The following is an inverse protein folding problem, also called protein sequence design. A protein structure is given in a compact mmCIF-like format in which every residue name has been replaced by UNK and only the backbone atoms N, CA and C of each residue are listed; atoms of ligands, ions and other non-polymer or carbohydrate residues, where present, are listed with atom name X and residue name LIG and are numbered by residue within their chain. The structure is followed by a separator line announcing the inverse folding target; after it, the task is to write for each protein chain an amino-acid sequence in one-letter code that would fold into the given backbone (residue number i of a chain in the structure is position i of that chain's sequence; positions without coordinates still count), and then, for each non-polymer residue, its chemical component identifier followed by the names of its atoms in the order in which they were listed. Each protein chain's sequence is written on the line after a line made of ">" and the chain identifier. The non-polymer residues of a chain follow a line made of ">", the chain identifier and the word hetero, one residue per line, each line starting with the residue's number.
data_IF_065897166134
#
_entry.id   IF_065897166134
#
_cell.length_a   1.000
_cell.length_b   1.000
_cell.length_c   1.000
_cell.angle_alpha   90.00
_cell.angle_beta   90.00
_cell.angle_gamma   90.00
#
_symmetry.space_group_name_H-M   'P 1'
#
loop_
_entity.id
_entity.type
_entity.pdbx_description
1 polymer ?
#
# COMPACT_ATOMS: atom_id res chain seq x y z
N UNK A 1 -17.90 -12.46 -18.35
CA UNK A 1 -16.31 -12.11 -17.32
C UNK A 1 -15.75 -10.98 -18.12
N UNK A 2 -15.41 -9.91 -17.35
CA UNK A 2 -14.67 -8.98 -17.88
C UNK A 2 -13.17 -9.36 -17.75
N UNK A 3 -12.51 -9.83 -18.46
CA UNK A 3 -11.06 -10.08 -18.31
C UNK A 3 -10.23 -8.90 -17.78
N UNK A 4 -9.67 -9.08 -17.09
CA UNK A 4 -9.10 -7.92 -16.26
C UNK A 4 -7.77 -8.22 -16.95
N UNK A 5 -7.35 -7.58 -18.29
CA UNK A 5 -6.18 -7.34 -18.63
C UNK A 5 -4.67 -6.73 -18.12
N UNK A 6 -3.84 -7.21 -18.26
CA UNK A 6 -2.76 -7.74 -17.89
C UNK A 6 -1.70 -6.08 -17.73
N UNK A 7 -2.41 -4.99 -18.04
CA UNK A 7 -1.85 -3.78 -17.83
C UNK A 7 -2.83 -3.00 -16.79
N UNK A 8 -4.12 -3.45 -16.80
CA UNK A 8 -4.97 -3.25 -15.65
C UNK A 8 -4.94 -3.72 -14.13
N UNK A 9 -4.07 -5.02 -14.25
CA UNK A 9 -3.30 -5.78 -13.12
C UNK A 9 -2.08 -4.90 -12.71
N UNK A 10 -1.02 -4.61 -13.59
CA UNK A 10 0.15 -3.50 -13.14
C UNK A 10 -0.43 -2.04 -13.12
N UNK A 11 -1.33 -1.85 -12.98
CA UNK A 11 -1.92 -0.14 -13.05
C UNK A 11 -1.65 -0.27 -10.92
N UNK A 12 -2.68 -1.56 -10.74
CA UNK A 12 -3.42 -1.63 -9.67
C UNK A 12 -1.86 -2.23 -9.00
N UNK A 13 -0.98 -2.77 -9.36
CA UNK A 13 0.02 -3.40 -9.32
C UNK A 13 1.11 -1.77 -8.64
N UNK A 14 1.29 -1.19 -8.84
CA UNK A 14 1.61 0.27 -9.03
C UNK A 14 1.28 1.08 -7.78
N UNK A 15 -0.49 1.51 -8.10
CA UNK A 15 -1.26 2.06 -6.90
C UNK A 15 -0.38 1.21 -6.07
N UNK A 16 -0.91 -0.25 -5.60
CA UNK A 16 -0.78 -0.45 -4.05
C UNK A 16 0.58 0.04 -3.72
N UNK A 17 2.08 -0.26 -4.71
CA UNK A 17 3.01 0.02 -4.23
C UNK A 17 3.57 1.64 -3.97
N UNK A 18 2.63 2.69 -4.52
CA UNK A 18 2.64 3.98 -4.29
C UNK A 18 2.05 4.43 -2.49
N UNK A 19 0.61 3.59 -2.42
CA UNK A 19 0.05 3.91 -1.38
C UNK A 19 0.69 3.20 0.33
N UNK A 20 2.15 1.69 -0.48
CA UNK A 20 2.80 1.79 0.80
C UNK A 20 3.88 2.40 1.45
N UNK A 21 4.29 3.26 -0.02
CA UNK A 21 5.38 4.32 0.00
C UNK A 21 4.79 5.04 0.84
N UNK A 22 3.56 5.84 0.64
CA UNK A 22 2.89 7.11 1.23
C UNK A 22 2.76 6.47 2.39
N UNK A 23 2.29 5.34 2.81
CA UNK A 23 1.91 4.90 4.83
C UNK A 23 3.70 5.16 4.99
N UNK A 24 4.83 4.75 4.44
CA UNK A 24 6.20 4.71 4.88
C UNK A 24 6.52 6.24 4.96
N UNK A 25 6.23 7.14 4.12
CA UNK A 25 6.57 8.59 4.34
C UNK A 25 5.85 9.55 5.42
N UNK A 26 4.55 9.16 5.75
CA UNK A 26 4.25 9.87 6.47
C UNK A 26 4.06 9.01 7.88
N UNK A 27 5.13 8.16 7.86
CA UNK A 27 5.67 7.38 9.38
C UNK A 27 7.05 7.83 9.47
N UNK A 28 7.71 8.29 8.41
CA UNK A 28 9.02 8.74 8.31
C UNK A 28 9.25 10.19 8.66
N UNK A 29 7.98 11.01 7.83
CA UNK A 29 8.35 12.38 8.04
C UNK A 29 7.92 12.86 9.57
N UNK A 30 7.59 11.68 10.12
CA UNK A 30 6.71 12.16 11.65
C UNK A 30 8.13 11.79 12.38
N UNK A 31 9.23 10.78 12.54
CA UNK A 31 10.54 11.06 13.21
C UNK A 31 10.66 12.20 13.33
N UNK A 32 11.45 13.56 12.40
CA UNK A 32 11.69 14.39 11.89
C UNK A 32 11.42 15.64 12.82
N UNK A 33 10.11 15.49 13.70
CA UNK A 33 9.39 15.90 15.05
C UNK A 33 7.86 17.13 14.66
N UNK A 34 7.13 15.95 14.31
CA UNK A 34 5.98 16.37 14.60
C UNK A 34 4.56 15.35 15.23
N UNK A 35 4.13 15.51 15.99
CA UNK A 35 3.35 14.91 16.63
C UNK A 35 2.40 13.67 15.64
N UNK A 36 2.34 12.55 15.85
CA UNK A 36 2.14 11.22 15.21
C UNK A 36 0.94 11.70 14.35
N UNK A 37 0.76 11.76 12.96
CA UNK A 37 -0.59 11.85 12.33
C UNK A 37 -0.80 10.73 12.04
N UNK A 38 -0.09 9.53 11.76
CA UNK A 38 -0.55 8.21 12.30
C UNK A 38 0.33 7.38 12.72
N UNK A 39 -0.90 6.43 13.84
CA UNK A 39 -0.36 5.29 14.86
C UNK A 39 0.56 4.78 14.18
N UNK A 40 1.36 3.62 14.69
CA UNK A 40 2.07 2.93 14.15
C UNK A 40 1.41 1.70 13.25
N UNK A 41 0.37 1.49 14.58
CA UNK A 41 -0.38 0.17 14.63
C UNK A 41 -1.85 0.66 13.62
N UNK A 42 -2.21 2.02 13.10
CA UNK A 42 -2.97 1.69 11.71
C UNK A 42 -1.71 2.16 10.31
N UNK A 43 -0.54 2.54 10.60
CA UNK A 43 0.54 2.03 9.25
C UNK A 43 0.17 0.40 8.95
N UNK A 44 0.83 -0.08 10.32
CA UNK A 44 0.90 -1.71 10.03
C UNK A 44 -0.68 -2.13 9.44
N UNK A 45 -1.73 -1.48 10.15
CA UNK A 45 -2.86 -2.11 9.27
C UNK A 45 -3.17 -2.09 8.03
N UNK A 46 -2.98 -0.83 7.55
CA UNK A 46 -3.02 -0.05 5.99
C UNK A 46 -2.13 -1.16 5.08
N UNK A 47 -0.17 -1.70 5.36
CA UNK A 47 -0.06 -2.32 4.98
C UNK A 47 -0.61 -3.77 4.70
N UNK A 48 -0.87 -4.43 5.89
CA UNK A 48 -1.28 -5.52 5.86
C UNK A 48 -2.43 -5.46 4.80
N UNK A 49 -3.40 -4.78 5.15
CA UNK A 49 -4.56 -4.63 3.56
C UNK A 49 -4.53 -4.67 2.92
N UNK A 50 -3.20 -3.78 2.13
CA UNK A 50 -2.77 -3.34 0.64
C UNK A 50 -1.62 -4.95 0.27
N UNK A 51 -1.11 -5.69 1.24
CA UNK A 51 -0.84 -6.75 0.56
C UNK A 51 -1.53 -8.46 0.61
N UNK A 52 -2.68 -8.14 1.45
CA UNK A 52 -4.11 -8.79 1.25
C UNK A 52 -5.18 -8.41 0.14
N UNK A 53 -5.32 -7.26 -0.39
CA UNK A 53 -5.51 -7.25 -2.06
C UNK A 53 -4.65 -7.39 -2.96
N UNK A 54 -3.11 -7.35 -2.52
CA UNK A 54 -2.42 -7.39 -3.89
C UNK A 54 -2.30 -8.95 -3.92
N UNK A 55 -2.59 -9.82 -2.64
CA UNK A 55 -2.57 -11.93 -2.76
C UNK A 55 -3.70 -11.73 -3.72
N UNK A 56 -5.04 -11.48 -3.13
CA UNK A 56 -6.22 -11.62 -3.73
C UNK A 56 -6.70 -11.65 -5.23
N UNK A 57 -5.54 -9.88 -5.76
CA UNK A 57 -5.29 -9.61 -7.10
C UNK A 57 -4.45 -10.91 -7.93
N UNK A 58 -3.98 -11.30 -7.48
CA UNK A 58 -2.74 -12.36 -8.12
C UNK A 58 -1.44 -11.79 -8.22
N UNK A 59 -1.59 -10.91 -7.75
CA UNK A 59 -0.58 -9.33 -7.84
C UNK A 59 1.10 -9.92 -7.27
N UNK A 60 1.72 -11.02 -7.16
CA UNK A 60 2.41 -11.78 -6.55
C UNK A 60 3.63 -10.75 -5.91
N UNK A 61 3.70 -11.09 -4.49
CA UNK A 61 4.98 -9.94 -3.98
C UNK A 61 4.67 -8.82 -4.56
N UNK A 62 4.41 -7.78 -3.71
CA UNK A 62 4.47 -6.23 -4.04
C UNK A 62 6.04 -6.00 -3.02
#
# INVERSE_FOLDING_TARGET
>A
MAEVDDESLKEVENKLRDLMNWVKVFQEEEEEGATQKIEDETAKQLMDKIQEISKTLGLGTL
#
